data_IF_124370478039
#
_entry.id   IF_124370478039
#
_cell.length_a   1.000
_cell.length_b   1.000
_cell.length_c   1.000
_cell.angle_alpha   90.00
_cell.angle_beta   90.00
_cell.angle_gamma   90.00
#
_symmetry.space_group_name_H-M   'P 1'
#
loop_
_entity.id
_entity.type
_entity.pdbx_description
1 polymer ?
2 non-polymer ?
#
# COMPACT_ATOMS: atom_id res chain seq x y z
N UNK A 2 2.11 10.95 -15.79
CA UNK A 2 3.01 10.89 -14.65
C UNK A 2 3.35 9.44 -14.28
N UNK A 3 4.38 8.88 -14.93
CA UNK A 3 4.91 7.53 -14.76
C UNK A 3 5.28 7.24 -13.32
N UNK A 4 5.52 8.31 -12.57
CA UNK A 4 5.76 8.24 -11.14
C UNK A 4 4.52 7.76 -10.38
N UNK A 5 3.32 8.16 -10.82
CA UNK A 5 2.08 7.77 -10.14
C UNK A 5 1.67 6.38 -10.59
N UNK A 6 1.16 5.56 -9.66
CA UNK A 6 0.79 4.20 -10.04
C UNK A 6 -0.38 3.69 -9.19
N UNK A 7 -0.96 2.59 -9.69
CA UNK A 7 -2.01 1.90 -8.95
C UNK A 7 -1.35 0.66 -8.30
N UNK A 8 -1.87 0.30 -7.14
CA UNK A 8 -1.38 -0.80 -6.32
C UNK A 8 -2.33 -1.98 -6.50
N UNK A 9 -1.84 -3.03 -7.13
CA UNK A 9 -2.64 -4.13 -7.66
C UNK A 9 -2.37 -5.47 -6.97
N UNK A 10 -3.49 -6.13 -6.64
CA UNK A 10 -3.43 -7.49 -6.09
C UNK A 10 -3.89 -8.49 -7.15
N UNK A 11 -2.95 -9.34 -7.58
CA UNK A 11 -3.27 -10.25 -8.67
C UNK A 11 -4.40 -11.21 -8.30
N UNK A 12 -4.33 -11.82 -7.12
CA UNK A 12 -5.35 -12.81 -6.77
C UNK A 12 -6.76 -12.24 -6.78
N UNK A 13 -6.98 -11.06 -6.22
CA UNK A 13 -8.31 -10.46 -6.19
C UNK A 13 -8.67 -9.68 -7.46
N UNK A 14 -7.65 -9.38 -8.27
CA UNK A 14 -7.84 -8.51 -9.40
C UNK A 14 -8.46 -7.17 -8.96
N UNK A 15 -7.91 -6.56 -7.92
CA UNK A 15 -8.42 -5.28 -7.42
C UNK A 15 -7.25 -4.38 -7.05
N UNK A 16 -7.54 -3.09 -6.94
CA UNK A 16 -6.54 -2.08 -6.68
C UNK A 16 -6.87 -1.30 -5.40
N UNK A 17 -5.82 -0.80 -4.75
CA UNK A 17 -6.01 0.01 -3.54
C UNK A 17 -6.78 1.29 -3.86
N UNK A 18 -7.67 1.69 -2.96
CA UNK A 18 -8.50 2.88 -3.20
C UNK A 18 -8.62 3.67 -1.90
N UNK A 19 -8.05 4.86 -1.93
CA UNK A 19 -8.08 5.79 -0.80
C UNK A 19 -9.47 6.43 -0.71
N UNK A 20 -10.22 6.21 0.36
CA UNK A 20 -11.54 6.82 0.50
C UNK A 20 -11.55 8.05 1.41
N UNK A 21 -10.71 8.05 2.43
CA UNK A 21 -10.59 9.19 3.35
C UNK A 21 -9.30 9.04 4.16
N UNK A 22 -9.01 10.03 5.01
CA UNK A 22 -7.83 9.86 5.86
C UNK A 22 -7.93 8.60 6.71
N UNK A 23 -9.13 8.14 7.08
CA UNK A 23 -9.25 7.00 7.99
C UNK A 23 -9.71 5.74 7.29
N UNK A 24 -9.66 5.69 5.95
CA UNK A 24 -10.22 4.56 5.20
C UNK A 24 -9.50 4.38 3.86
N UNK A 25 -8.79 3.27 3.75
CA UNK A 25 -8.09 2.87 2.52
C UNK A 25 -8.56 1.44 2.24
N UNK A 26 -9.32 1.27 1.16
CA UNK A 26 -9.96 -0.01 0.86
C UNK A 26 -9.49 -0.47 -0.52
N UNK A 27 -10.32 -1.20 -1.25
CA UNK A 27 -9.95 -1.63 -2.60
C UNK A 27 -11.14 -1.33 -3.53
N UNK A 28 -10.87 -1.41 -4.83
CA UNK A 28 -11.88 -1.22 -5.86
C UNK A 28 -11.42 -1.91 -7.13
N UNK A 29 -12.37 -2.06 -8.03
CA UNK A 29 -12.04 -2.41 -9.40
C UNK A 29 -11.10 -1.33 -9.93
N UNK A 30 -9.98 -1.78 -10.49
CA UNK A 30 -8.90 -0.88 -10.91
C UNK A 30 -9.38 0.09 -11.97
N UNK A 31 -9.07 1.36 -11.74
CA UNK A 31 -9.40 2.37 -12.76
C UNK A 31 -8.23 3.33 -12.81
N UNK A 32 -7.42 3.30 -13.85
CA UNK A 32 -6.24 4.20 -13.88
C UNK A 32 -6.64 5.66 -13.98
N UNK A 33 -7.91 5.98 -14.20
CA UNK A 33 -8.39 7.35 -14.27
C UNK A 33 -8.80 7.89 -12.90
N UNK A 34 -8.90 6.99 -11.91
CA UNK A 34 -9.40 7.40 -10.60
C UNK A 34 -8.27 7.96 -9.74
N UNK A 35 -8.32 9.24 -9.42
CA UNK A 35 -7.24 9.83 -8.63
C UNK A 35 -7.11 9.14 -7.27
N UNK A 36 -8.24 8.68 -6.71
CA UNK A 36 -8.26 8.02 -5.41
C UNK A 36 -7.45 6.72 -5.45
N UNK A 37 -7.24 6.10 -6.60
CA UNK A 37 -6.44 4.87 -6.71
C UNK A 37 -4.97 5.16 -7.00
N UNK A 38 -4.58 6.43 -7.12
CA UNK A 38 -3.21 6.73 -7.53
C UNK A 38 -2.31 7.00 -6.34
N UNK A 39 -1.14 6.40 -6.35
CA UNK A 39 -0.13 6.61 -5.32
C UNK A 39 1.23 6.96 -5.94
N UNK A 40 2.12 7.49 -5.12
CA UNK A 40 3.48 7.75 -5.59
C UNK A 40 4.44 7.72 -4.39
N UNK A 41 5.63 7.21 -4.62
CA UNK A 41 6.68 7.22 -3.62
C UNK A 41 7.19 8.65 -3.43
N UNK A 42 7.33 9.11 -2.19
CA UNK A 42 7.83 10.47 -1.96
C UNK A 42 9.16 10.42 -1.23
N UNK A 43 9.69 9.21 -1.01
CA UNK A 43 10.99 8.96 -0.41
C UNK A 43 11.35 7.49 -0.62
N UNK A 44 12.47 7.00 -0.10
CA UNK A 44 12.81 5.60 -0.22
C UNK A 44 11.84 4.70 0.54
N UNK A 45 11.05 5.24 1.46
CA UNK A 45 10.21 4.39 2.30
C UNK A 45 8.74 4.80 2.37
N UNK A 46 8.36 5.95 1.84
CA UNK A 46 7.00 6.45 2.06
C UNK A 46 6.18 6.49 0.78
N UNK A 47 4.92 6.10 0.85
CA UNK A 47 4.03 6.12 -0.31
C UNK A 47 2.87 7.08 -0.01
N UNK A 48 2.72 8.06 -0.89
CA UNK A 48 1.73 9.10 -0.73
C UNK A 48 0.51 8.83 -1.62
N UNK A 49 -0.67 9.02 -1.07
CA UNK A 49 -1.91 9.06 -1.85
C UNK A 49 -1.94 10.32 -2.73
N UNK A 50 -2.10 10.19 -4.04
CA UNK A 50 -2.14 11.38 -4.89
C UNK A 50 -3.36 12.24 -4.58
N UNK A 51 -4.54 11.64 -4.38
CA UNK A 51 -5.77 12.38 -4.09
C UNK A 51 -5.76 13.07 -2.73
N UNK A 52 -5.11 12.52 -1.71
CA UNK A 52 -5.19 13.10 -0.36
C UNK A 52 -3.93 13.84 0.07
N UNK A 53 -2.82 13.60 -0.64
CA UNK A 53 -1.55 14.20 -0.25
C UNK A 53 -1.25 13.87 1.21
N UNK A 54 -1.53 12.61 1.54
CA UNK A 54 -1.22 11.95 2.79
C UNK A 54 -0.54 10.60 2.56
N UNK A 55 0.25 10.12 3.50
CA UNK A 55 1.08 8.93 3.33
C UNK A 55 0.48 7.71 4.02
N UNK A 56 0.64 6.56 3.37
CA UNK A 56 0.14 5.31 3.94
C UNK A 56 0.88 5.00 5.22
N UNK A 57 0.13 4.64 6.26
CA UNK A 57 0.77 4.38 7.55
C UNK A 57 -0.17 3.65 8.49
N UNK A 58 0.34 3.34 9.67
CA UNK A 58 -0.42 2.57 10.66
C UNK A 58 -0.30 3.21 12.04
N UNK A 59 -1.23 2.94 12.96
CA UNK A 59 -1.14 3.43 14.34
C UNK A 59 -0.06 2.73 15.15
N UNK A 60 0.32 1.53 14.74
CA UNK A 60 1.35 0.74 15.42
C UNK A 60 1.72 -0.46 14.55
N UNK A 61 2.88 -1.01 14.81
CA UNK A 61 3.35 -2.20 14.08
C UNK A 61 2.81 -3.44 14.76
N UNK A 62 1.50 -3.65 14.53
CA UNK A 62 0.83 -4.79 15.15
C UNK A 62 -0.07 -5.53 14.16
N UNK A 63 -0.21 -6.84 14.33
CA UNK A 63 -1.08 -7.66 13.48
C UNK A 63 -2.48 -7.05 13.46
N UNK A 64 -3.06 -6.88 12.29
CA UNK A 64 -4.43 -6.39 12.07
C UNK A 64 -4.56 -4.90 12.38
N UNK A 65 -3.44 -4.17 12.42
CA UNK A 65 -3.52 -2.71 12.39
C UNK A 65 -4.04 -2.25 11.03
N UNK A 66 -4.91 -1.24 11.02
CA UNK A 66 -5.45 -0.72 9.76
C UNK A 66 -4.41 0.18 9.10
N UNK A 67 -4.25 0.01 7.79
CA UNK A 67 -3.41 0.91 7.02
C UNK A 67 -4.29 2.04 6.50
N UNK A 68 -4.04 3.27 6.95
CA UNK A 68 -4.80 4.42 6.45
C UNK A 68 -3.84 5.55 6.15
N UNK A 69 -4.27 6.82 6.26
CA UNK A 69 -3.45 7.90 5.75
C UNK A 69 -3.12 8.95 6.82
N UNK A 70 -1.85 9.34 6.87
CA UNK A 70 -1.31 10.27 7.86
C UNK A 70 -0.47 11.36 7.20
N UNK A 71 -0.38 12.54 7.85
CA UNK A 71 0.52 13.56 7.34
C UNK A 71 1.90 12.99 7.07
N UNK A 72 2.45 13.23 5.87
CA UNK A 72 3.75 12.63 5.51
C UNK A 72 4.85 13.16 6.43
N UNK A 73 5.61 12.27 7.05
CA UNK A 73 6.63 12.64 8.03
C UNK A 73 7.83 11.70 7.94
N UNK A 74 8.94 12.22 7.45
CA UNK A 74 10.11 11.37 7.20
C UNK A 74 10.68 10.79 8.48
N UNK A 75 10.26 11.29 9.64
CA UNK A 75 10.84 10.75 10.88
C UNK A 75 9.94 9.71 11.51
N UNK A 76 8.75 9.53 10.92
CA UNK A 76 7.81 8.58 11.50
C UNK A 76 8.18 7.16 11.08
N UNK A 77 8.33 6.29 12.07
CA UNK A 77 8.64 4.91 11.71
C UNK A 77 7.34 4.17 11.39
N UNK A 78 6.18 4.80 11.45
CA UNK A 78 4.92 4.09 11.20
C UNK A 78 4.36 4.31 9.80
N UNK A 79 5.13 4.91 8.90
CA UNK A 79 4.73 5.11 7.51
C UNK A 79 5.88 4.74 6.58
N UNK A 80 6.72 3.85 7.07
CA UNK A 80 7.87 3.37 6.30
C UNK A 80 7.58 1.94 5.82
N UNK A 81 7.67 1.76 4.51
CA UNK A 81 7.40 0.51 3.81
C UNK A 81 8.63 -0.02 3.07
N UNK A 82 8.59 -1.33 2.78
CA UNK A 82 9.67 -1.89 1.96
C UNK A 82 9.18 -3.07 1.14
N UNK A 83 9.88 -3.34 0.03
CA UNK A 83 9.58 -4.57 -0.69
C UNK A 83 10.33 -5.71 0.00
N UNK A 84 9.64 -6.84 0.11
CA UNK A 84 10.21 -8.07 0.63
C UNK A 84 10.44 -8.98 -0.57
N UNK A 85 10.39 -10.31 -0.50
CA UNK A 85 10.67 -10.93 -1.82
C UNK A 85 9.42 -11.15 -2.67
N UNK A 86 9.59 -11.42 -3.97
CA UNK A 86 8.55 -11.85 -4.89
C UNK A 86 7.20 -11.14 -4.74
N UNK A 87 7.22 -9.82 -4.73
CA UNK A 87 6.13 -8.87 -4.68
C UNK A 87 5.52 -8.80 -3.28
N UNK A 88 6.08 -9.53 -2.31
CA UNK A 88 5.61 -9.33 -0.93
C UNK A 88 5.90 -7.93 -0.44
N UNK A 89 4.96 -7.26 0.23
CA UNK A 89 5.10 -5.83 0.55
C UNK A 89 4.72 -5.60 2.01
N UNK A 90 5.50 -4.81 2.75
CA UNK A 90 5.21 -4.66 4.16
C UNK A 90 5.95 -3.53 4.84
N UNK A 91 5.73 -3.45 6.15
CA UNK A 91 6.37 -2.44 6.98
C UNK A 91 7.87 -2.61 6.97
N UNK A 92 8.62 -1.51 6.88
CA UNK A 92 10.08 -1.59 6.86
C UNK A 92 10.61 -2.14 8.17
N UNK A 93 11.40 -3.21 8.13
CA UNK A 93 12.03 -3.73 9.33
C UNK A 93 11.17 -4.62 10.19
N UNK A 94 9.94 -4.94 9.81
CA UNK A 94 9.03 -5.79 10.55
C UNK A 94 8.35 -6.79 9.63
N UNK A 95 8.14 -8.03 10.05
CA UNK A 95 7.48 -9.04 9.23
C UNK A 95 5.97 -8.94 9.39
N UNK A 96 5.43 -7.79 8.98
CA UNK A 96 4.00 -7.53 8.89
C UNK A 96 3.76 -6.96 7.48
N UNK A 97 2.78 -7.53 6.80
CA UNK A 97 2.55 -7.29 5.38
C UNK A 97 1.27 -6.51 5.10
N UNK A 98 1.38 -5.69 4.06
CA UNK A 98 0.24 -4.98 3.48
C UNK A 98 -0.73 -6.01 2.90
N UNK A 99 -1.94 -6.09 3.48
CA UNK A 99 -2.79 -7.26 3.23
C UNK A 99 -4.24 -6.88 3.00
N UNK A 100 -4.88 -7.65 2.12
CA UNK A 100 -6.32 -7.51 1.87
C UNK A 100 -6.97 -8.87 1.59
N UNK A 101 -8.15 -9.12 2.16
CA UNK A 101 -8.89 -10.32 1.74
C UNK A 101 -9.37 -11.13 2.92
N UNK A 102 -8.76 -10.97 4.10
CA UNK A 102 -9.14 -11.82 5.23
C UNK A 102 -10.37 -11.25 5.96
N UNK A 103 -11.18 -12.12 6.56
CA UNK A 103 -12.30 -11.78 7.42
C UNK A 103 -13.31 -10.76 6.92
N UNK A 104 -13.64 -10.67 5.65
CA UNK A 104 -14.61 -9.65 5.23
C UNK A 104 -14.21 -8.22 5.56
N UNK A 105 -12.97 -7.95 5.91
CA UNK A 105 -12.53 -6.61 6.24
C UNK A 105 -12.23 -5.77 5.01
N UNK A 106 -12.91 -4.64 4.83
CA UNK A 106 -12.69 -3.85 3.62
C UNK A 106 -11.40 -3.04 3.65
N UNK A 107 -10.91 -2.66 4.83
CA UNK A 107 -9.72 -1.81 4.87
C UNK A 107 -8.45 -2.63 4.72
N UNK A 108 -7.47 -2.05 4.04
CA UNK A 108 -6.13 -2.68 4.06
C UNK A 108 -5.68 -2.90 5.50
N UNK A 109 -5.09 -4.05 5.80
CA UNK A 109 -4.58 -4.40 7.12
C UNK A 109 -3.12 -4.82 7.06
N UNK A 110 -2.43 -4.64 8.18
CA UNK A 110 -1.20 -5.38 8.43
C UNK A 110 -1.57 -6.82 8.78
N UNK A 111 -0.83 -7.78 8.22
CA UNK A 111 -1.08 -9.19 8.51
C UNK A 111 0.24 -9.93 8.61
N UNK A 112 0.29 -10.95 9.47
CA UNK A 112 1.49 -11.77 9.62
C UNK A 112 1.68 -12.71 8.44
N UNK A 113 0.57 -13.01 7.77
CA UNK A 113 0.67 -13.99 6.69
C UNK A 113 1.31 -13.42 5.44
N UNK A 114 1.99 -14.26 4.67
CA UNK A 114 2.75 -13.77 3.52
C UNK A 114 2.34 -14.48 2.24
N UNK A 115 1.07 -14.89 2.18
CA UNK A 115 0.56 -15.51 0.96
C UNK A 115 0.22 -14.54 -0.15
N UNK A 116 -0.71 -14.96 -1.00
CA UNK A 116 -1.07 -14.19 -2.20
C UNK A 116 -1.73 -12.85 -1.91
N UNK A 117 -2.32 -12.67 -0.74
CA UNK A 117 -3.06 -11.45 -0.39
C UNK A 117 -2.16 -10.37 0.21
N UNK A 118 -0.88 -10.69 0.41
CA UNK A 118 0.12 -9.77 0.93
C UNK A 118 1.15 -9.36 -0.15
N UNK A 119 0.81 -9.78 -1.38
CA UNK A 119 1.61 -9.58 -2.57
C UNK A 119 1.02 -8.56 -3.52
N UNK A 120 1.79 -7.57 -3.98
CA UNK A 120 1.20 -6.40 -4.67
C UNK A 120 2.10 -5.99 -5.83
N UNK A 121 1.52 -5.68 -6.98
CA UNK A 121 2.31 -5.21 -8.13
C UNK A 121 1.91 -3.80 -8.55
N UNK A 122 2.83 -3.16 -9.29
CA UNK A 122 2.45 -1.95 -10.01
C UNK A 122 1.44 -2.37 -11.06
N UNK A 123 0.23 -1.80 -11.00
CA UNK A 123 -0.81 -2.15 -11.98
C UNK A 123 -0.32 -1.93 -13.41
N UNK A 124 -0.53 -2.94 -14.24
CA UNK A 124 -0.11 -2.90 -15.63
C UNK A 124 1.30 -3.43 -15.86
N UNK A 125 1.93 -4.00 -14.84
CA UNK A 125 3.27 -4.55 -14.87
C UNK A 125 3.31 -5.83 -14.05
N UNK A 126 4.44 -6.54 -14.16
CA UNK A 126 4.61 -7.70 -13.29
C UNK A 126 5.62 -7.38 -12.19
N UNK A 127 5.84 -6.09 -11.99
CA UNK A 127 6.85 -5.63 -11.05
C UNK A 127 6.32 -5.25 -9.68
N UNK A 128 7.21 -5.35 -8.69
CA UNK A 128 6.83 -5.01 -7.32
C UNK A 128 6.66 -3.51 -7.15
N UNK A 129 6.17 -3.02 -6.03
CA UNK A 129 5.90 -1.57 -5.93
C UNK A 129 7.16 -0.71 -5.95
N UNK A 130 8.29 -1.32 -5.56
CA UNK A 130 9.53 -0.55 -5.47
C UNK A 130 10.12 -0.26 -6.85
N UNK A 131 9.49 -0.79 -7.89
CA UNK A 131 9.92 -0.46 -9.27
C UNK A 131 9.53 0.97 -9.63
N UNK A 132 8.70 1.58 -8.77
CA UNK A 132 8.38 2.99 -9.03
C UNK A 132 8.96 3.90 -7.96
N UNK A 133 9.89 3.37 -7.18
CA UNK A 133 10.40 4.13 -6.04
C UNK A 133 11.85 4.54 -6.21
N UNK A 134 12.56 4.73 -5.09
CA UNK A 134 13.94 5.23 -5.17
C UNK A 134 14.91 4.24 -4.58
N UNK A 135 16.19 4.37 -4.91
CA UNK A 135 17.17 3.42 -4.39
C UNK A 135 16.90 2.03 -4.96
X LIG B 1 -2.49 -14.43 3.17
X LIG B 1 -3.42 -13.46 3.77
X LIG B 1 -1.34 -14.63 4.07
X LIG B 1 -2.02 -13.94 1.87
X LIG B 1 -3.19 -15.73 2.98
#
# INVERSE_FOLDING_TARGET
LDARQFLIYNEDHKRCVDALSAISVQTATCNPEAESQKFRWVSDSQIMSVAFKLCLGVPSKTDWASVTLYACDSKSEYQKWECKNDTLFGIKGTELYFNYGNRQEKNIKLYKGSGLWSRWKVYGTTDDLCSRGYE
SO4 S O1 O2 O3 O4
#
